data_IF_601339210698
#
_entry.id   IF_601339210698
#
_cell.length_a   1.000
_cell.length_b   1.000
_cell.length_c   1.000
_cell.angle_alpha   90.00
_cell.angle_beta   90.00
_cell.angle_gamma   90.00
#
_symmetry.space_group_name_H-M   'P 1'
#
loop_
_entity.id
_entity.type
_entity.pdbx_description
1 polymer ?
#
# COMPACT_ATOMS: atom_id res chain seq x y z
N UNK A 1 -3.11 4.48 -17.99
CA UNK A 1 -2.36 5.85 -18.85
C UNK A 1 -1.95 7.29 -18.76
N UNK A 2 -1.18 7.34 -18.66
CA UNK A 2 -0.32 8.65 -18.11
C UNK A 2 -0.66 9.45 -19.22
N UNK A 3 -1.11 10.86 -18.86
CA UNK A 3 -0.79 12.02 -19.53
C UNK A 3 -0.68 13.23 -19.62
N UNK A 4 -0.13 14.24 -19.92
CA UNK A 4 0.14 15.90 -19.67
C UNK A 4 -1.38 16.56 -20.07
N UNK A 5 -1.61 16.67 -19.17
CA UNK A 5 -2.67 17.72 -19.59
C UNK A 5 -3.07 19.24 -18.97
N UNK A 6 -2.94 20.74 -19.38
CA UNK A 6 -2.77 21.70 -18.98
C UNK A 6 -1.51 21.61 -17.85
N UNK A 7 -0.45 21.14 -18.26
CA UNK A 7 1.01 21.35 -17.57
C UNK A 7 1.13 20.40 -16.27
N UNK A 8 0.04 19.45 -16.26
CA UNK A 8 -0.13 18.15 -15.21
C UNK A 8 -0.16 16.88 -15.79
N UNK A 9 0.53 15.90 -14.51
CA UNK A 9 0.24 15.02 -15.38
C UNK A 9 -0.73 14.69 -14.85
N UNK A 10 -2.02 13.55 -15.45
CA UNK A 10 -2.89 12.66 -14.84
C UNK A 10 -2.72 11.61 -15.20
N UNK A 11 -3.56 10.48 -14.56
CA UNK A 11 -4.00 9.15 -14.57
C UNK A 11 -5.26 8.86 -15.04
N UNK A 12 -5.10 8.18 -15.98
CA UNK A 12 -6.38 7.53 -16.49
C UNK A 12 -6.79 6.51 -16.92
N UNK A 13 -7.60 5.62 -16.06
CA UNK A 13 -7.66 4.56 -16.09
C UNK A 13 -8.63 3.83 -17.45
N UNK A 14 -7.65 2.71 -18.33
CA UNK A 14 -8.45 2.62 -19.37
C UNK A 14 -9.93 1.99 -19.43
N UNK A 15 -10.33 1.26 -18.46
CA UNK A 15 -11.55 0.88 -18.52
C UNK A 15 -12.92 1.69 -18.26
N UNK A 16 -12.46 2.96 -18.10
CA UNK A 16 -13.19 4.10 -18.71
C UNK A 16 -13.40 4.42 -19.56
N UNK A 17 -12.49 4.32 -20.60
CA UNK A 17 -12.60 4.75 -22.20
C UNK A 17 -14.05 4.33 -23.05
N UNK A 18 -14.37 5.39 -23.68
CA UNK A 18 -15.48 4.73 -24.21
C UNK A 18 -15.07 4.34 -25.64
N UNK A 19 -14.62 5.43 -26.37
CA UNK A 19 -13.60 4.75 -27.76
C UNK A 19 -12.41 5.74 -27.77
N UNK A 20 -11.31 5.30 -28.66
CA UNK A 20 -10.01 5.78 -28.54
C UNK A 20 -10.21 5.57 -30.54
N UNK A 21 -9.10 6.82 -30.62
CA UNK A 21 -8.43 7.00 -32.11
C UNK A 21 -7.12 6.85 -32.77
N UNK A 22 -6.40 6.15 -33.15
CA UNK A 22 -5.09 6.62 -33.48
C UNK A 22 -4.87 7.53 -34.08
N UNK A 23 -4.84 8.74 -34.37
CA UNK A 23 -3.77 10.00 -34.84
C UNK A 23 -2.79 9.54 -35.86
N UNK A 24 -2.41 10.47 -36.35
CA UNK A 24 -1.40 10.42 -37.70
C UNK A 24 -0.46 11.31 -36.85
N UNK A 25 -0.77 12.31 -36.13
CA UNK A 25 0.26 13.22 -35.31
C UNK A 25 0.75 12.35 -34.59
N UNK A 26 2.07 12.82 -34.36
CA UNK A 26 3.56 12.20 -33.62
C UNK A 26 3.45 13.07 -32.07
N UNK A 27 3.83 12.33 -31.27
CA UNK A 27 4.68 13.11 -29.96
C UNK A 27 5.91 12.85 -29.77
N UNK A 28 6.49 13.91 -29.12
CA UNK A 28 8.03 13.82 -28.59
C UNK A 28 7.70 13.02 -26.95
N UNK A 29 8.26 12.01 -26.91
CA UNK A 29 8.35 11.70 -24.81
C UNK A 29 8.90 12.69 -24.30
N UNK A 30 8.00 13.37 -23.43
CA UNK A 30 9.02 13.98 -22.81
C UNK A 30 9.51 12.93 -21.52
N UNK A 31 10.95 13.00 -21.85
CA UNK A 31 12.27 12.35 -20.79
C UNK A 31 11.99 12.39 -19.28
N UNK A 32 12.24 13.71 -19.39
CA UNK A 32 11.55 14.02 -17.77
C UNK A 32 10.99 13.82 -17.22
N UNK A 33 9.85 13.10 -17.64
CA UNK A 33 8.85 12.85 -17.15
C UNK A 33 8.53 11.38 -16.79
N UNK A 34 9.33 10.33 -16.12
CA UNK A 34 9.42 9.11 -16.01
C UNK A 34 8.29 8.25 -14.79
N UNK A 35 7.31 7.62 -15.25
CA UNK A 35 6.47 7.78 -14.78
C UNK A 35 6.73 6.59 -13.01
N UNK A 36 7.84 6.11 -13.25
CA UNK A 36 8.69 5.17 -12.06
C UNK A 36 8.96 6.32 -11.13
N UNK A 37 9.68 7.46 -11.48
CA UNK A 37 9.99 8.44 -10.45
C UNK A 37 9.10 8.82 -9.70
N UNK A 38 7.97 9.33 -10.54
CA UNK A 38 6.70 10.21 -10.02
C UNK A 38 5.79 8.82 -8.87
N UNK A 39 5.73 7.49 -9.15
CA UNK A 39 4.63 6.32 -8.26
C UNK A 39 6.09 6.10 -7.31
N UNK A 40 7.36 6.44 -7.40
CA UNK A 40 8.35 5.86 -6.53
C UNK A 40 8.35 5.70 -5.26
N UNK A 41 7.51 6.52 -4.46
CA UNK A 41 6.91 6.75 -3.17
C UNK A 41 5.41 6.49 -2.93
N UNK A 42 4.85 6.18 -3.66
CA UNK A 42 3.15 5.90 -3.83
C UNK A 42 3.28 3.99 -3.65
N UNK A 43 1.70 3.98 -2.53
CA UNK A 43 1.21 2.89 -2.84
C UNK A 43 -0.19 2.64 -3.80
N UNK A 44 0.34 1.47 -4.62
CA UNK A 44 -0.82 1.46 -5.68
C UNK A 44 -1.15 2.50 -6.66
N UNK A 45 -2.28 2.93 -6.98
CA UNK A 45 -2.29 3.70 -8.45
C UNK A 45 -2.84 5.23 -7.82
N UNK A 46 -2.89 5.35 -6.23
CA UNK A 46 -2.95 6.93 -6.02
C UNK A 46 -1.74 7.17 -5.94
N UNK A 47 -1.70 8.37 -5.80
CA UNK A 47 -0.54 9.34 -5.85
C UNK A 47 -1.26 10.98 -5.25
N UNK A 48 -0.65 11.06 -4.37
CA UNK A 48 -0.78 12.59 -3.53
C UNK A 48 0.45 12.97 -2.80
N UNK A 49 0.93 14.08 -3.46
CA UNK A 49 2.48 14.81 -3.84
C UNK A 49 2.11 15.49 -2.67
N UNK A 50 1.01 16.18 -2.05
CA UNK A 50 0.90 16.68 -0.83
C UNK A 50 0.83 16.23 0.70
N UNK A 51 1.05 15.01 0.25
CA UNK A 51 1.23 13.71 1.20
C UNK A 51 2.54 13.95 1.75
N UNK A 52 3.47 13.50 3.06
CA UNK A 52 4.39 13.80 3.09
C UNK A 52 4.55 11.86 3.20
N UNK A 53 6.26 11.79 3.05
CA UNK A 53 6.99 10.05 2.75
C UNK A 53 7.27 10.08 4.60
N UNK A 54 6.27 8.66 4.57
CA UNK A 54 6.77 8.34 6.31
C UNK A 54 7.31 7.20 6.01
N UNK A 55 8.11 6.86 7.19
CA UNK A 55 8.98 5.76 7.50
C UNK A 55 8.01 4.80 8.30
N UNK A 56 7.60 3.82 7.71
CA UNK A 56 6.55 2.92 8.55
C UNK A 56 7.23 1.72 8.89
N UNK A 57 7.28 1.41 10.19
CA UNK A 57 7.90 0.37 10.59
C UNK A 57 6.38 -0.70 11.29
N UNK A 58 6.50 -2.06 10.80
CA UNK A 58 5.51 -3.13 11.36
C UNK A 58 5.98 -4.27 11.71
N UNK A 59 5.45 -5.38 12.07
CA UNK A 59 6.24 -6.26 12.34
C UNK A 59 4.58 -7.62 11.95
N UNK A 60 5.16 -8.75 10.91
CA UNK A 60 4.66 -9.88 10.17
C UNK A 60 4.78 -10.83 10.88
N UNK A 61 3.90 -11.80 11.41
CA UNK A 61 4.13 -13.55 11.59
C UNK A 61 5.65 -14.01 10.43
N UNK A 62 5.42 -15.25 11.10
CA UNK A 62 6.71 -15.82 9.77
C UNK A 62 6.26 -15.88 9.13
N UNK A 63 4.57 -16.77 9.18
CA UNK A 63 3.87 -17.20 7.48
C UNK A 63 3.91 -15.96 7.08
N UNK A 64 2.88 -14.80 7.28
CA UNK A 64 2.84 -13.79 6.62
C UNK A 64 4.14 -13.34 5.75
N UNK A 65 5.46 -13.34 6.57
CA UNK A 65 6.68 -12.95 5.76
C UNK A 65 7.00 -13.63 4.67
N UNK A 66 6.52 -15.16 4.52
CA UNK A 66 6.99 -15.84 3.41
C UNK A 66 6.38 -15.60 2.34
N UNK A 67 5.25 -15.04 2.53
CA UNK A 67 4.44 -13.67 1.08
C UNK A 67 5.24 -12.87 0.89
N UNK A 68 5.24 -11.94 2.04
CA UNK A 68 6.19 -10.75 1.65
C UNK A 68 7.68 -10.53 1.18
N UNK A 69 8.37 -11.74 1.70
CA UNK A 69 9.33 -11.73 1.04
C UNK A 69 9.76 -12.03 -0.54
N UNK A 70 8.68 -12.59 -1.20
CA UNK A 70 8.80 -13.05 -2.26
C UNK A 70 7.59 -12.07 -3.09
N UNK A 71 6.92 -11.11 -2.65
CA UNK A 71 6.08 -10.40 -3.37
C UNK A 71 6.08 -9.03 -2.14
N UNK A 72 7.05 -8.33 -2.01
CA UNK A 72 7.35 -6.99 -1.20
C UNK A 72 6.85 -5.96 -1.06
N UNK A 73 5.62 -5.75 -0.22
CA UNK A 73 4.92 -4.49 -0.01
C UNK A 73 5.04 -3.06 -0.91
N UNK A 74 6.09 -2.88 -1.25
CA UNK A 74 6.86 -1.75 -1.53
C UNK A 74 8.58 -1.59 -2.03
N UNK A 75 9.24 -1.26 -3.14
CA UNK A 75 10.58 -1.19 -3.36
C UNK A 75 11.41 -1.11 -2.14
N UNK A 76 11.17 -0.21 -1.11
CA UNK A 76 11.79 0.37 -0.35
C UNK A 76 11.69 -0.84 1.11
N UNK A 77 11.31 -1.67 1.27
CA UNK A 77 10.46 -2.75 1.83
C UNK A 77 12.31 -3.06 2.60
N UNK A 78 12.84 -2.88 3.78
CA UNK A 78 13.65 -3.36 4.21
C UNK A 78 13.59 -4.32 5.61
N UNK A 79 14.11 -5.21 6.10
CA UNK A 79 14.42 -5.91 7.39
C UNK A 79 14.79 -5.22 8.57
N UNK A 80 14.07 -5.22 9.48
CA UNK A 80 14.78 -4.29 10.67
C UNK A 80 14.98 -5.47 11.45
N UNK A 81 14.58 -6.40 11.87
CA UNK A 81 14.81 -7.10 12.23
C UNK A 81 14.23 -9.27 12.55
N UNK A 82 14.44 -9.95 12.45
CA UNK A 82 14.05 -11.41 12.28
C UNK A 82 13.63 -11.95 13.53
N UNK A 83 12.91 -12.90 14.17
CA UNK A 83 13.03 -13.73 15.01
C UNK A 83 12.18 -15.16 14.37
N UNK A 84 12.12 -15.88 15.76
CA UNK A 84 11.19 -17.03 15.02
C UNK A 84 9.81 -16.96 15.02
N UNK A 85 9.10 -16.27 15.47
CA UNK A 85 7.83 -15.88 15.38
C UNK A 85 7.34 -14.49 14.47
N UNK A 86 8.18 -13.62 14.07
CA UNK A 86 7.80 -12.25 13.65
C UNK A 86 9.05 -11.86 12.92
N UNK A 87 8.63 -11.50 11.88
CA UNK A 87 9.72 -10.41 11.27
C UNK A 87 9.19 -9.13 11.09
N UNK A 88 10.13 -8.14 11.73
CA UNK A 88 9.57 -6.36 11.77
C UNK A 88 10.42 -5.70 10.54
N UNK A 89 9.56 -5.69 9.88
CA UNK A 89 10.28 -4.81 7.92
C UNK A 89 9.53 -3.03 8.43
N UNK A 90 10.51 -2.38 7.20
CA UNK A 90 10.31 -0.72 7.30
C UNK A 90 10.13 -0.98 5.64
N UNK A 91 9.31 0.63 5.54
CA UNK A 91 8.84 0.92 4.43
C UNK A 91 8.90 2.30 4.45
N UNK A 92 9.34 3.33 3.41
CA UNK A 92 9.37 4.75 3.13
C UNK A 92 7.89 4.54 2.20
N UNK A 93 7.42 5.25 2.67
CA UNK A 93 5.90 5.46 1.32
C UNK A 93 4.74 6.55 2.20
N UNK A 94 3.84 7.02 0.89
CA UNK A 94 3.08 8.36 1.08
C UNK A 94 1.85 6.69 1.83
N UNK A 95 1.40 7.72 3.00
CA UNK A 95 0.18 6.89 3.17
C UNK A 95 -1.12 7.66 2.74
N UNK A 96 -1.59 6.25 1.73
CA UNK A 96 -2.54 6.60 1.31
C UNK A 96 -3.84 5.41 1.66
N UNK A 97 -4.85 5.76 1.47
CA UNK A 97 -6.14 5.02 1.11
C UNK A 97 -5.86 3.19 0.91
N UNK A 98 -5.01 3.55 -0.04
CA UNK A 98 -4.73 2.00 -1.07
C UNK A 98 -3.52 1.17 0.36
N UNK A 99 -2.66 2.14 0.65
CA UNK A 99 -1.71 1.43 1.98
C UNK A 99 -2.52 1.02 3.28
N UNK A 100 -3.22 1.85 3.44
CA UNK A 100 -4.42 1.36 4.68
C UNK A 100 -5.36 -0.07 4.44
N UNK A 101 -5.80 0.47 3.38
CA UNK A 101 -6.20 -1.29 3.15
C UNK A 101 -6.06 -2.82 2.45
N UNK A 102 -3.91 -2.73 2.32
CA UNK A 102 -3.45 -3.39 2.31
C UNK A 102 -2.91 -3.71 3.61
N UNK A 103 -2.43 -2.87 4.48
CA UNK A 103 -2.28 -3.31 6.06
C UNK A 103 -3.43 -4.10 6.69
N UNK A 104 -4.52 -3.37 6.39
CA UNK A 104 -5.69 -4.34 6.98
C UNK A 104 -6.44 -5.60 6.79
N UNK A 105 -5.63 -6.19 5.31
CA UNK A 105 -6.12 -6.94 4.74
C UNK A 105 -5.43 -8.08 5.33
N UNK A 106 -3.98 -7.84 6.11
CA UNK A 106 -2.66 -8.22 7.09
C UNK A 106 -3.44 -8.28 8.99
N UNK A 107 -4.13 -7.82 9.06
CA UNK A 107 -4.53 -7.32 10.37
C UNK A 107 -4.30 -8.52 11.62
N UNK A 108 -4.92 -9.57 11.15
CA UNK A 108 -4.60 -11.30 11.62
C UNK A 108 -3.13 -11.74 12.05
N UNK A 109 -2.15 -10.81 11.29
CA UNK A 109 -0.62 -11.22 11.65
C UNK A 109 0.34 -9.88 11.07
N UNK A 110 -0.39 -8.78 11.45
CA UNK A 110 0.43 -7.78 11.12
C UNK A 110 0.13 -6.36 12.47
N UNK A 111 1.38 -5.83 12.89
CA UNK A 111 1.29 -5.22 14.09
C UNK A 111 1.79 -3.89 13.59
N UNK A 112 1.14 -2.66 13.48
CA UNK A 112 2.04 -1.31 13.14
C UNK A 112 2.73 -0.90 14.53
N UNK A 113 3.99 -0.67 14.45
CA UNK A 113 4.69 -0.02 15.03
C UNK A 113 4.97 1.26 15.31
N UNK A 114 5.53 1.84 14.09
CA UNK A 114 5.38 3.11 13.92
C UNK A 114 5.10 3.34 12.49
N UNK A 115 4.60 4.83 12.17
CA UNK A 115 4.65 6.02 13.25
C UNK A 115 3.15 5.80 14.09
N UNK A 116 3.41 6.23 15.29
CA UNK A 116 1.79 6.23 16.17
C UNK A 116 0.89 6.66 15.41
N UNK A 117 0.39 7.66 14.95
CA UNK A 117 -0.24 8.44 13.66
C UNK A 117 -1.36 7.01 13.38
N UNK A 118 -0.40 6.76 12.25
CA UNK A 118 -0.68 5.15 11.23
C UNK A 118 -1.42 4.16 11.93
N UNK A 119 -0.59 3.66 13.72
CA UNK A 119 -1.17 2.82 14.34
C UNK A 119 -2.42 3.26 15.13
N UNK A 120 -2.57 4.40 15.30
CA UNK A 120 -3.95 4.50 15.93
C UNK A 120 -4.72 4.93 14.86
N UNK A 121 -4.91 5.50 13.95
CA UNK A 121 -5.96 5.18 12.58
C UNK A 121 -5.84 3.72 12.34
N UNK A 122 -5.42 3.18 11.78
CA UNK A 122 -5.13 1.56 12.67
C UNK A 122 -5.74 0.83 12.97
N UNK A 123 -6.03 1.33 14.68
CA UNK A 123 -6.58 0.57 15.48
C UNK A 123 -8.25 1.11 15.19
N UNK A 124 -8.18 2.26 15.40
CA UNK A 124 -9.29 2.87 15.12
C UNK A 124 -10.48 2.22 14.00
N UNK A 125 -10.13 1.58 12.62
CA UNK A 125 -10.51 0.93 11.42
C UNK A 125 -11.31 -0.08 12.45
N UNK A 126 -10.19 -0.87 12.94
CA UNK A 126 -10.55 -2.16 13.72
C UNK A 126 -11.35 -2.07 14.42
N UNK A 127 -11.33 -1.22 15.84
CA UNK A 127 -12.36 -1.33 16.63
C UNK A 127 -13.87 -1.30 15.39
N UNK A 128 -13.75 0.07 14.75
CA UNK A 128 -15.14 0.35 13.76
C UNK A 128 -15.77 -1.06 13.50
N UNK A 129 -14.71 -1.40 12.99
CA UNK A 129 -15.24 -3.34 12.07
C UNK A 129 -15.82 -4.09 13.10
N UNK A 130 -15.18 -3.97 14.07
CA UNK A 130 -15.69 -4.79 15.20
C UNK A 130 -17.01 -4.32 15.49
N UNK A 131 -17.29 -3.31 16.16
CA UNK A 131 -18.70 -2.73 16.45
C UNK A 131 -19.12 -3.02 15.46
N UNK A 132 -19.18 -2.92 14.19
CA UNK A 132 -19.95 -2.84 12.97
C UNK A 132 -20.72 -3.96 12.63
N UNK A 133 -20.04 -5.15 13.23
CA UNK A 133 -20.28 -6.18 12.90
C UNK A 133 -20.73 -7.14 14.46
N UNK A 134 -20.28 -6.82 15.29
CA UNK A 134 -21.26 -7.10 16.31
C UNK A 134 -20.57 -8.26 16.93
N UNK A 135 -19.28 -8.42 16.52
CA UNK A 135 -18.81 -9.28 17.05
C UNK A 135 -18.46 -9.51 18.22
N UNK A 136 -18.37 -10.64 19.04
CA UNK A 136 -17.74 -11.55 20.31
C UNK A 136 -16.59 -11.41 19.83
N UNK A 137 -14.92 -11.49 20.14
CA UNK A 137 -13.47 -11.86 19.69
C UNK A 137 -13.46 -13.45 20.13
N UNK A 138 -14.11 -14.23 19.21
CA UNK A 138 -13.17 -15.51 19.37
C UNK A 138 -11.97 -15.65 18.81
N UNK A 139 -11.41 -16.35 18.95
CA UNK A 139 -9.60 -16.60 18.35
C UNK A 139 -10.16 -17.67 16.92
N UNK A 140 -10.39 -17.37 15.34
CA UNK A 140 -10.32 -18.23 14.57
C UNK A 140 -8.97 -18.60 14.07
N UNK A 141 -8.94 -19.52 13.79
CA UNK A 141 -7.87 -20.45 13.27
C UNK A 141 -7.86 -20.72 11.86
N UNK A 142 -7.38 -20.01 10.82
CA UNK A 142 -7.80 -20.24 9.49
C UNK A 142 -6.81 -21.45 8.64
N UNK A 143 -6.20 -21.90 9.40
CA UNK A 143 -5.08 -22.49 8.78
C UNK A 143 -5.09 -24.15 9.76
N UNK A 144 -5.83 -24.57 10.13
CA UNK A 144 -6.60 -25.91 10.17
C UNK A 144 -5.46 -26.45 10.74
N UNK A 145 -4.60 -26.27 12.22
CA UNK A 145 -3.88 -27.25 12.32
C UNK A 145 -4.25 -27.08 14.15
N UNK A 146 -4.85 -28.05 14.44
CA UNK A 146 -4.66 -28.61 15.89
C UNK A 146 -3.57 -28.93 16.41
#
# INVERSE_FOLDING_TARGET
>A
LLAIVKDKIRSFELGRFRSFDVLEQTFERNEECFPKDQFSNSFGIWDDENLPIEHIVFSVSQQEWRFMKTYPIHHTQAIIEETPEFVTVSIDVRITHDLMMDLLSRAHSLRINEPATLKEDYRIILLTAINNNQLTIKKINYYGKD
#
